data_IF_000509399472
#
_entry.id   IF_000509399472
#
_cell.length_a   1.000
_cell.length_b   1.000
_cell.length_c   1.000
_cell.angle_alpha   90.00
_cell.angle_beta   90.00
_cell.angle_gamma   90.00
#
_symmetry.space_group_name_H-M   'P 1'
#
loop_
_entity.id
_entity.type
_entity.pdbx_description
1 polymer ?
#
# COMPACT_ATOMS: atom_id res chain seq x y z
N UNK A 1 -25.06 6.03 -14.30
CA UNK A 1 -24.57 6.70 -13.46
C UNK A 1 -23.59 7.38 -13.71
N UNK A 2 -22.52 8.63 -13.31
CA UNK A 2 -21.94 9.44 -13.83
C UNK A 2 -20.30 8.35 -12.69
N UNK A 3 -19.08 8.08 -13.59
CA UNK A 3 -17.82 7.85 -13.16
C UNK A 3 -17.82 8.28 -11.80
N UNK A 4 -18.19 9.37 -11.57
CA UNK A 4 -17.79 10.42 -10.48
C UNK A 4 -18.33 9.98 -8.98
N UNK A 5 -20.30 9.99 -9.61
CA UNK A 5 -20.54 9.78 -8.65
C UNK A 5 -20.68 7.99 -8.29
N UNK A 6 -20.09 6.95 -9.03
CA UNK A 6 -19.70 5.85 -8.76
C UNK A 6 -18.50 6.22 -7.61
N UNK A 7 -17.71 7.08 -7.85
CA UNK A 7 -16.57 7.43 -6.99
C UNK A 7 -16.41 7.62 -5.91
N UNK A 8 -17.36 8.52 -5.68
CA UNK A 8 -17.59 9.17 -4.60
C UNK A 8 -18.67 8.64 -3.57
N UNK A 9 -19.38 7.06 -4.11
CA UNK A 9 -20.31 6.16 -3.26
C UNK A 9 -19.28 5.71 -2.54
N UNK A 10 -18.05 5.38 -3.13
CA UNK A 10 -16.97 4.31 -2.70
C UNK A 10 -16.29 4.53 -1.58
N UNK A 11 -16.40 6.28 -1.44
CA UNK A 11 -16.00 6.93 0.04
C UNK A 11 -16.84 7.02 1.01
N UNK A 12 -18.12 6.81 0.94
CA UNK A 12 -19.40 6.33 2.21
C UNK A 12 -19.12 5.50 2.27
N UNK A 13 -19.19 5.15 3.46
CA UNK A 13 -19.22 4.20 4.65
C UNK A 13 -20.57 4.36 5.44
N UNK A 14 -20.71 3.20 6.17
CA UNK A 14 -22.23 2.56 6.69
C UNK A 14 -21.80 2.10 8.00
N UNK A 15 -22.45 3.24 8.98
CA UNK A 15 -22.15 3.26 10.41
C UNK A 15 -23.50 2.68 11.38
N UNK A 16 -23.04 1.72 11.99
CA UNK A 16 -23.83 1.46 13.65
C UNK A 16 -23.42 1.53 14.76
N UNK A 17 -23.77 1.70 15.35
CA UNK A 17 -23.25 1.77 16.92
C UNK A 17 -24.70 1.34 18.09
N UNK A 18 -23.72 0.31 18.58
CA UNK A 18 -24.58 -0.54 19.50
C UNK A 18 -24.56 -0.58 21.29
N UNK A 19 -25.75 -0.69 21.35
CA UNK A 19 -25.39 -1.19 22.96
C UNK A 19 -25.20 -2.54 23.33
N UNK A 20 -24.41 -2.94 24.58
CA UNK A 20 -24.02 -4.06 25.00
C UNK A 20 -25.27 -4.45 26.43
N UNK A 21 -26.39 -5.40 25.93
CA UNK A 21 -27.23 -5.30 26.84
C UNK A 21 -26.73 -6.07 28.38
N UNK A 22 -27.36 -6.64 29.10
CA UNK A 22 -27.14 -7.20 30.22
C UNK A 22 -26.10 -8.71 29.95
N UNK A 23 -24.80 -8.90 30.11
CA UNK A 23 -24.44 -10.38 29.43
C UNK A 23 -23.66 -10.44 28.46
N UNK A 24 -23.14 -8.68 28.07
CA UNK A 24 -22.04 -8.52 26.73
C UNK A 24 -22.26 -8.79 25.63
N UNK A 25 -23.72 -9.04 25.04
CA UNK A 25 -24.21 -9.47 23.98
C UNK A 25 -24.88 -8.06 23.30
N UNK A 26 -24.14 -7.99 22.38
CA UNK A 26 -24.81 -6.94 21.18
C UNK A 26 -26.26 -6.70 20.97
N UNK A 27 -27.00 -5.42 21.09
CA UNK A 27 -28.44 -5.33 21.15
C UNK A 27 -28.82 -5.95 19.34
N UNK A 28 -29.75 -6.58 19.17
CA UNK A 28 -30.29 -6.82 18.21
C UNK A 28 -30.45 -6.44 16.99
N UNK A 29 -30.99 -4.91 16.74
CA UNK A 29 -30.99 -3.74 16.47
C UNK A 29 -30.15 -2.67 16.74
N UNK A 30 -29.29 -1.91 15.89
CA UNK A 30 -28.70 -0.70 15.55
C UNK A 30 -29.35 0.45 16.51
N UNK A 31 -28.89 0.88 18.09
CA UNK A 31 -29.15 1.77 18.43
C UNK A 31 -29.13 3.39 18.41
N UNK A 32 -28.24 3.33 16.97
CA UNK A 32 -28.14 4.77 16.21
C UNK A 32 -27.16 4.10 14.91
N UNK A 33 -27.46 4.61 13.89
CA UNK A 33 -26.95 4.41 12.43
C UNK A 33 -26.95 5.75 11.56
N UNK A 34 -25.83 5.47 10.89
CA UNK A 34 -25.87 6.85 10.05
C UNK A 34 -24.24 6.65 8.72
N UNK A 35 -23.96 7.32 7.95
CA UNK A 35 -22.94 7.51 7.30
C UNK A 35 -21.54 7.94 8.08
N UNK A 36 -20.47 7.95 7.29
CA UNK A 36 -19.50 8.26 7.72
C UNK A 36 -18.54 8.28 6.31
N UNK A 37 -17.74 9.46 5.90
CA UNK A 37 -16.53 9.79 5.34
C UNK A 37 -15.54 9.66 5.10
N UNK A 38 -14.56 8.44 4.49
CA UNK A 38 -13.51 8.37 4.08
C UNK A 38 -12.29 9.71 3.83
N UNK A 39 -12.16 9.80 4.99
CA UNK A 39 -10.76 10.87 4.68
C UNK A 39 -9.39 10.47 5.27
N UNK A 40 -8.58 11.37 4.95
CA UNK A 40 -7.24 12.04 5.57
C UNK A 40 -6.94 12.94 6.12
N UNK A 41 -5.87 12.74 7.35
CA UNK A 41 -5.28 13.94 8.19
C UNK A 41 -3.91 13.55 8.42
N UNK A 42 -3.14 14.66 8.05
CA UNK A 42 -2.15 14.63 8.40
C UNK A 42 -1.76 15.25 9.72
N UNK A 43 -0.96 14.63 10.69
CA UNK A 43 -0.58 14.97 12.41
C UNK A 43 0.37 15.67 12.06
N UNK A 44 0.85 16.65 12.56
CA UNK A 44 1.77 17.45 12.10
C UNK A 44 2.56 17.67 13.64
N UNK A 45 2.32 16.67 14.79
CA UNK A 45 3.43 16.58 15.52
C UNK A 45 4.13 15.99 15.14
N UNK A 46 5.67 15.95 15.53
CA UNK A 46 6.69 14.64 15.43
C UNK A 46 6.66 13.54 16.07
N UNK A 47 6.63 12.44 15.26
CA UNK A 47 6.88 12.60 13.98
C UNK A 47 5.94 12.37 13.34
N UNK A 48 5.71 13.48 11.74
CA UNK A 48 4.74 13.55 11.21
C UNK A 48 3.95 11.97 10.91
N UNK A 49 2.73 12.34 11.23
CA UNK A 49 1.62 11.04 10.95
C UNK A 49 0.50 11.10 9.84
N UNK A 50 0.47 10.54 8.52
CA UNK A 50 -0.96 10.30 8.34
C UNK A 50 -1.76 9.31 8.12
N UNK A 51 -2.90 9.52 9.05
CA UNK A 51 -3.59 8.99 9.28
C UNK A 51 -5.02 8.61 8.10
N UNK A 52 -5.91 7.87 7.94
CA UNK A 52 -6.91 7.32 7.68
C UNK A 52 -8.40 7.12 8.77
N UNK A 53 -9.43 8.14 8.54
CA UNK A 53 -10.54 7.72 9.29
C UNK A 53 -11.81 7.74 8.69
N UNK A 54 -13.06 7.56 9.41
CA UNK A 54 -14.18 7.76 9.20
C UNK A 54 -14.63 9.44 9.33
N UNK A 55 -14.89 9.99 8.93
CA UNK A 55 -16.11 11.69 9.34
C UNK A 55 -17.28 11.05 9.34
N UNK A 56 -17.89 11.32 10.74
CA UNK A 56 -19.66 11.44 10.33
C UNK A 56 -20.19 12.38 12.12
N UNK A 57 -20.88 12.11 11.97
CA UNK A 57 -21.68 12.68 13.18
C UNK A 57 -21.58 12.68 14.47
N UNK A 58 -21.76 13.31 15.28
CA UNK A 58 -21.38 13.00 16.75
C UNK A 58 -22.63 12.40 17.28
N UNK A 59 -23.99 12.94 16.91
CA UNK A 59 -24.93 12.03 17.43
C UNK A 59 -25.72 10.64 16.46
N UNK A 60 -24.33 10.22 15.54
CA UNK A 60 -24.60 8.80 14.86
C UNK A 60 -24.18 8.21 15.97
N UNK A 61 -22.63 8.53 17.01
CA UNK A 61 -22.26 7.13 17.56
C UNK A 61 -22.12 7.41 19.07
N UNK A 62 -23.29 8.34 19.59
CA UNK A 62 -23.58 8.76 20.94
C UNK A 62 -25.04 8.58 21.21
N UNK A 63 -25.43 8.38 22.13
CA UNK A 63 -26.94 8.17 22.60
C UNK A 63 -27.17 9.74 23.12
N UNK A 64 -28.33 9.18 23.17
CA UNK A 64 -29.12 10.56 23.77
C UNK A 64 -29.05 11.03 24.95
N UNK A 65 -28.48 12.54 25.29
CA UNK A 65 -28.31 13.21 26.96
C UNK A 65 -29.90 12.63 27.46
N UNK A 66 -29.54 12.17 28.57
CA UNK A 66 -30.65 11.76 29.50
C UNK A 66 -31.48 13.12 30.12
N UNK A 67 -30.78 14.01 30.73
CA UNK A 67 -31.22 14.99 30.99
C UNK A 67 -32.13 16.17 30.06
N UNK A 68 -31.25 16.02 28.71
CA UNK A 68 -32.07 17.24 27.80
C UNK A 68 -32.90 16.56 27.08
N UNK A 69 -32.31 15.14 26.35
CA UNK A 69 -33.52 14.53 25.08
C UNK A 69 -32.56 14.59 23.79
N UNK A 70 -31.67 14.76 23.64
CA UNK A 70 -30.82 16.02 22.80
C UNK A 70 -29.66 14.42 22.43
N UNK A 71 -28.93 15.39 21.32
CA UNK A 71 -27.90 14.63 21.30
C UNK A 71 -26.57 14.97 22.05
N UNK A 72 -25.12 14.12 22.62
CA UNK A 72 -24.33 14.53 23.42
C UNK A 72 -24.17 13.65 24.30
N UNK A 73 -24.70 12.39 24.52
CA UNK A 73 -24.55 11.44 25.84
C UNK A 73 -23.69 10.85 25.27
N UNK A 74 -23.11 9.79 26.29
CA UNK A 74 -22.30 8.74 26.31
C UNK A 74 -22.06 8.03 24.71
N UNK A 75 -20.83 8.08 24.38
CA UNK A 75 -20.74 6.90 23.33
C UNK A 75 -21.32 5.56 23.58
N UNK A 76 -21.61 4.87 22.41
CA UNK A 76 -22.43 3.90 22.47
C UNK A 76 -20.90 2.70 22.62
N UNK A 77 -21.25 1.55 23.12
CA UNK A 77 -20.30 0.77 23.42
C UNK A 77 -19.89 0.10 22.09
N UNK A 78 -20.27 0.07 21.29
CA UNK A 78 -20.00 -0.46 19.82
C UNK A 78 -20.15 0.10 18.68
N UNK A 79 -19.02 0.47 17.92
CA UNK A 79 -19.27 1.18 16.63
C UNK A 79 -18.56 0.05 15.75
N UNK A 80 -19.63 0.23 14.99
CA UNK A 80 -19.20 -0.80 13.74
C UNK A 80 -19.30 0.06 11.99
N UNK A 81 -18.15 -0.23 11.23
CA UNK A 81 -18.26 0.30 9.82
C UNK A 81 -18.11 -0.19 8.57
N UNK A 82 -19.20 -0.56 8.33
CA UNK A 82 -19.35 -1.44 6.90
C UNK A 82 -18.73 -0.16 5.56
N UNK A 83 -17.63 -1.65 4.86
CA UNK A 83 -17.44 -0.88 3.76
C UNK A 83 -18.94 -0.99 2.50
N UNK A 84 -18.83 0.57 1.46
CA UNK A 84 -19.80 0.51 -0.09
C UNK A 84 -19.54 -1.12 -0.06
N UNK A 85 -20.67 -1.68 -0.75
CA UNK A 85 -20.76 -2.81 -1.76
C UNK A 85 -20.30 -3.91 -0.59
N UNK A 86 -19.92 -3.98 0.73
CA UNK A 86 -19.76 -5.38 1.18
C UNK A 86 -20.76 -6.28 1.55
N UNK A 87 -20.98 -7.21 2.12
CA UNK A 87 -22.59 -8.03 2.32
C UNK A 87 -22.51 -7.99 3.88
N UNK A 88 -23.77 -7.30 4.05
CA UNK A 88 -24.56 -6.96 5.60
C UNK A 88 -24.44 -8.53 6.37
N UNK A 89 -24.31 -8.22 7.66
CA UNK A 89 -24.44 -9.47 8.37
C UNK A 89 -25.14 -8.90 9.90
N UNK A 90 -26.08 -9.25 9.58
CA UNK A 90 -26.95 -8.94 10.91
C UNK A 90 -26.67 -9.55 12.32
N UNK A 91 -27.38 -8.50 13.27
CA UNK A 91 -26.64 -9.05 14.78
C UNK A 91 -28.14 -9.87 15.18
N UNK A 92 -27.91 -10.82 15.96
CA UNK A 92 -29.12 -11.53 16.41
C UNK A 92 -29.21 -11.85 17.68
N UNK A 93 -30.31 -11.38 18.37
CA UNK A 93 -30.29 -11.45 19.99
C UNK A 93 -29.84 -12.52 20.52
N UNK A 94 -28.60 -11.91 21.39
CA UNK A 94 -27.94 -12.92 22.68
C UNK A 94 -26.95 -14.25 21.67
N UNK A 95 -26.90 -13.63 19.97
CA UNK A 95 -25.63 -14.62 19.15
C UNK A 95 -24.67 -13.86 19.21
N UNK A 96 -24.61 -13.06 19.19
CA UNK A 96 -23.15 -11.61 19.49
C UNK A 96 -22.73 -11.12 20.11
N UNK A 97 -21.50 -11.39 21.00
CA UNK A 97 -20.61 -10.84 21.82
C UNK A 97 -20.39 -9.42 21.37
N UNK A 98 -20.31 -8.00 21.99
CA UNK A 98 -19.82 -7.09 21.76
C UNK A 98 -18.27 -7.50 21.54
N UNK A 99 -18.02 -6.29 20.40
CA UNK A 99 -16.87 -6.74 19.97
C UNK A 99 -16.54 -7.64 19.09
N UNK A 100 -17.24 -8.84 19.27
CA UNK A 100 -17.22 -10.09 18.49
C UNK A 100 -17.52 -10.02 17.08
N UNK A 101 -17.22 -8.83 15.80
CA UNK A 101 -17.79 -9.09 14.60
C UNK A 101 -16.66 -9.47 13.22
N UNK A 102 -16.90 -10.66 12.87
CA UNK A 102 -16.20 -11.31 11.67
C UNK A 102 -16.39 -10.46 10.86
N UNK A 103 -15.28 -10.08 10.06
CA UNK A 103 -15.41 -8.87 8.52
C UNK A 103 -15.79 -7.60 8.51
N UNK A 104 -16.16 -6.81 10.13
CA UNK A 104 -16.18 -5.83 10.26
C UNK A 104 -15.42 -4.72 10.64
N UNK A 105 -14.90 -3.27 10.72
CA UNK A 105 -14.20 -2.54 11.01
C UNK A 105 -14.86 -2.17 12.22
N UNK A 106 -14.04 -2.24 13.34
CA UNK A 106 -14.38 -1.72 14.60
C UNK A 106 -13.54 -0.47 15.10
N UNK A 107 -14.57 1.10 15.18
CA UNK A 107 -14.04 2.18 15.46
C UNK A 107 -14.25 2.60 16.82
N UNK A 108 -13.32 3.76 17.23
CA UNK A 108 -13.38 4.47 18.13
C UNK A 108 -12.98 5.40 18.47
N UNK A 109 -13.31 6.65 18.93
CA UNK A 109 -13.20 7.96 19.00
C UNK A 109 -11.65 8.83 18.67
N UNK A 110 -11.68 9.45 17.68
CA UNK A 110 -10.20 9.86 18.08
C UNK A 110 -10.46 11.04 18.50
N UNK A 111 -8.82 11.30 19.36
CA UNK A 111 -8.53 12.68 19.79
C UNK A 111 -8.82 13.97 19.47
N UNK A 112 -8.51 13.63 17.74
CA UNK A 112 -8.99 15.11 16.99
C UNK A 112 -10.65 15.69 17.03
N UNK A 113 -11.00 14.81 17.58
CA UNK A 113 -12.80 15.22 17.63
C UNK A 113 -13.02 16.54 18.65
N UNK A 114 -13.60 17.36 18.49
CA UNK A 114 -14.33 18.44 19.36
C UNK A 114 -14.09 17.95 20.70
N UNK A 115 -14.77 16.15 20.93
CA UNK A 115 -14.91 16.09 22.33
C UNK A 115 -13.11 15.50 22.98
N UNK A 116 -12.82 15.55 21.85
CA UNK A 116 -11.06 14.73 23.06
C UNK A 116 -11.27 13.41 22.57
N UNK A 117 -12.04 12.82 21.94
CA UNK A 117 -11.96 11.12 21.91
C UNK A 117 -13.00 10.72 23.48
N UNK A 118 -13.19 11.81 24.17
CA UNK A 118 -14.11 11.05 25.52
C UNK A 118 -15.30 10.12 24.82
N UNK A 119 -14.96 9.34 26.36
CA UNK A 119 -16.68 8.48 25.89
C UNK A 119 -17.67 8.83 26.80
N UNK A 120 -17.03 9.47 27.43
CA UNK A 120 -18.57 10.50 28.23
C UNK A 120 -19.27 11.25 27.79
N UNK A 121 -20.29 11.78 28.69
CA UNK A 121 -21.46 12.45 27.54
C UNK A 121 -20.34 13.53 27.29
N UNK A 122 -20.92 14.53 26.95
CA UNK A 122 -20.34 15.84 25.91
C UNK A 122 -21.01 17.04 26.98
N UNK A 123 -19.95 18.11 27.40
CA UNK A 123 -20.37 19.28 28.27
C UNK A 123 -21.07 20.39 27.38
N UNK A 124 -22.17 20.89 28.00
CA UNK A 124 -23.01 22.06 26.96
C UNK A 124 -22.47 22.94 26.38
N UNK A 125 -21.39 23.28 26.39
CA UNK A 125 -20.41 24.00 25.38
C UNK A 125 -20.18 23.51 24.16
N UNK A 126 -20.04 22.12 24.21
CA UNK A 126 -20.16 21.14 22.99
C UNK A 126 -21.03 20.67 22.05
N UNK A 127 -22.20 20.79 23.31
CA UNK A 127 -23.52 20.54 22.06
C UNK A 127 -24.14 21.21 21.11
N UNK A 128 -23.26 21.53 20.45
CA UNK A 128 -23.49 22.99 19.52
C UNK A 128 -23.66 22.27 17.87
N UNK A 129 -24.19 22.68 16.89
CA UNK A 129 -24.76 22.24 15.98
C UNK A 129 -22.94 21.70 14.76
N UNK A 130 -22.32 22.97 15.18
CA UNK A 130 -21.04 23.28 14.19
C UNK A 130 -20.53 21.86 14.76
N UNK A 131 -20.54 21.48 16.09
CA UNK A 131 -19.37 21.11 17.21
C UNK A 131 -20.16 18.53 16.66
N UNK A 132 -20.98 18.93 16.16
CA UNK A 132 -21.53 17.71 15.67
C UNK A 132 -20.84 16.74 14.52
N UNK A 133 -19.82 16.50 15.14
CA UNK A 133 -18.84 15.97 14.09
C UNK A 133 -17.77 15.11 15.09
N UNK A 134 -17.50 14.03 14.42
CA UNK A 134 -16.24 12.95 15.22
C UNK A 134 -15.36 12.70 14.49
N UNK A 135 -14.21 12.56 14.06
CA UNK A 135 -13.25 11.16 13.73
C UNK A 135 -13.71 9.86 14.56
N UNK A 136 -13.97 9.22 13.19
CA UNK A 136 -13.69 7.87 13.83
C UNK A 136 -12.33 6.69 13.51
N UNK A 137 -11.39 6.50 14.67
CA UNK A 137 -10.31 6.19 14.25
C UNK A 137 -10.67 4.52 14.31
N UNK A 138 -10.12 3.39 13.40
CA UNK A 138 -10.02 2.21 12.98
C UNK A 138 -8.10 1.64 13.23
N UNK A 139 -8.44 1.08 14.10
CA UNK A 139 -7.15 0.38 14.48
C UNK A 139 -6.64 -0.87 13.71
N UNK A 140 -7.24 -0.78 12.52
CA UNK A 140 -6.95 -1.65 11.49
C UNK A 140 -5.64 -1.28 10.34
N UNK A 141 -5.04 -2.53 10.58
CA UNK A 141 -3.78 -2.02 9.00
C UNK A 141 -4.71 -2.04 7.53
N UNK A 142 -5.23 -2.93 7.36
CA UNK A 142 -5.60 -2.81 6.03
C UNK A 142 -6.88 -1.58 5.76
N UNK A 143 -7.73 -1.26 6.50
CA UNK A 143 -8.21 0.17 6.79
C UNK A 143 -7.45 0.88 6.38
N UNK A 144 -5.86 1.40 6.82
CA UNK A 144 -5.76 2.55 6.78
C UNK A 144 -4.73 2.52 5.44
N UNK A 145 -5.22 1.24 3.97
CA UNK A 145 -4.86 1.22 2.85
C UNK A 145 -5.80 1.05 2.34
N UNK A 146 -7.34 1.16 2.69
CA UNK A 146 -8.68 1.10 2.02
C UNK A 146 -8.87 2.38 1.28
N UNK A 147 -9.54 2.35 -0.24
CA UNK A 147 -10.39 3.73 -0.88
C UNK A 147 -9.05 4.67 -1.23
N UNK A 148 -9.38 5.88 -1.99
CA UNK A 148 -9.05 6.93 -2.08
C UNK A 148 -9.66 7.71 -1.30
N UNK A 149 -8.88 8.73 -0.28
CA UNK A 149 -9.92 9.40 0.84
C UNK A 149 -10.34 10.87 -0.23
N UNK A 150 -11.10 11.41 0.08
CA UNK A 150 -12.02 12.71 -0.80
C UNK A 150 -11.13 13.64 -0.50
N UNK A 151 -10.65 14.54 -1.70
CA UNK A 151 -10.47 16.02 -1.28
C UNK A 151 -11.67 16.85 -0.49
N UNK A 152 -11.38 18.21 0.18
CA UNK A 152 -11.81 19.05 0.89
C UNK A 152 -11.75 19.99 0.30
N UNK A 153 -12.75 20.94 0.11
CA UNK A 153 -12.74 22.28 -1.09
C UNK A 153 -14.24 23.13 0.01
N UNK A 154 -13.64 24.09 0.01
CA UNK A 154 -15.25 25.26 -0.24
C UNK A 154 -15.77 24.96 -0.73
N UNK A 155 -17.28 25.78 -0.37
CA UNK A 155 -18.00 26.28 -1.80
C UNK A 155 -18.79 27.67 -1.29
N UNK A 156 -19.45 28.18 -2.71
CA UNK A 156 -19.70 29.16 -2.64
C UNK A 156 -21.41 29.11 -2.80
N UNK A 157 -21.89 30.74 -2.82
CA UNK A 157 -23.46 30.56 -2.18
C UNK A 157 -24.03 30.29 -4.20
N UNK A 158 -25.03 29.29 -3.96
CA UNK A 158 -25.80 28.71 -5.04
C UNK A 158 -25.31 27.76 -5.62
N UNK A 159 -23.84 27.19 -5.31
CA UNK A 159 -23.31 25.97 -5.87
C UNK A 159 -24.44 24.73 -5.73
N UNK A 160 -24.18 24.07 -6.65
CA UNK A 160 -25.08 22.92 -6.92
C UNK A 160 -24.42 21.49 -5.87
N UNK A 161 -24.58 20.37 -5.28
CA UNK A 161 -24.18 19.84 -4.22
C UNK A 161 -25.00 18.61 -4.27
N UNK A 162 -24.23 17.51 -3.87
CA UNK A 162 -25.06 16.42 -3.51
C UNK A 162 -24.76 15.47 -2.49
N UNK A 163 -25.81 15.16 -1.99
CA UNK A 163 -25.48 14.38 -0.58
C UNK A 163 -25.55 12.88 -0.89
N UNK A 164 -24.51 11.65 -0.49
CA UNK A 164 -24.16 11.02 -0.16
C UNK A 164 -24.02 10.27 1.19
N UNK A 165 -25.33 9.23 1.38
CA UNK A 165 -25.39 8.36 2.57
C UNK A 165 -26.48 7.64 2.51
N UNK A 166 -26.34 6.63 3.47
CA UNK A 166 -27.47 5.61 3.93
C UNK A 166 -28.79 5.67 4.41
N UNK A 167 -29.97 5.98 3.69
CA UNK A 167 -31.31 6.16 4.21
C UNK A 167 -32.11 5.11 4.65
N UNK A 168 -32.47 4.94 5.63
CA UNK A 168 -32.88 3.98 6.53
C UNK A 168 -32.66 3.37 7.10
N UNK A 169 -31.17 2.99 6.80
CA UNK A 169 -30.57 2.31 7.10
C UNK A 169 -30.65 0.56 7.48
N UNK A 170 -29.35 -0.39 8.05
CA UNK A 170 -29.67 -1.71 8.06
C UNK A 170 -30.26 -3.12 8.44
N UNK A 171 -31.25 -2.73 9.20
CA UNK A 171 -31.01 -3.94 10.02
C UNK A 171 -31.96 -3.99 11.09
N UNK A 172 -33.20 -3.30 11.31
CA UNK A 172 -34.03 -2.83 12.30
C UNK A 172 -34.82 -3.66 12.52
N UNK A 173 -35.57 -4.78 13.14
CA UNK A 173 -36.68 -5.67 13.25
C UNK A 173 -37.89 -4.94 13.20
N UNK A 174 -38.12 -3.62 12.68
CA UNK A 174 -39.57 -2.52 12.60
C UNK A 174 -38.75 -1.77 11.49
N UNK A 175 -39.23 -1.66 10.66
CA UNK A 175 -39.42 -0.33 9.43
C UNK A 175 -40.17 0.56 9.25
N UNK A 176 -40.08 1.35 9.16
CA UNK A 176 -41.01 2.40 7.80
C UNK A 176 -41.55 1.84 6.86
N UNK A 177 -42.48 2.23 6.05
CA UNK A 177 -42.93 1.54 4.69
C UNK A 177 -42.21 2.35 3.64
N UNK A 178 -41.27 1.51 2.83
CA UNK A 178 -40.63 1.61 1.78
C UNK A 178 -39.31 2.19 2.35
N UNK A 179 -38.91 1.26 3.36
CA UNK A 179 -37.16 1.39 3.59
C UNK A 179 -36.80 0.15 3.17
N UNK A 180 -35.87 0.13 2.84
CA UNK A 180 -34.75 -1.12 2.17
C UNK A 180 -34.24 -1.89 3.66
N UNK A 181 -34.43 -3.01 3.39
CA UNK A 181 -34.15 -3.87 4.75
C UNK A 181 -32.82 -4.66 4.18
N UNK A 182 -31.72 -4.58 4.75
CA UNK A 182 -30.88 -5.73 4.63
C UNK A 182 -30.92 -6.81 5.59
N UNK A 183 -30.78 -8.10 5.22
CA UNK A 183 -31.07 -9.00 5.66
C UNK A 183 -29.24 -9.43 5.29
N UNK A 184 -28.95 -10.74 5.97
CA UNK A 184 -27.77 -11.30 5.47
C UNK A 184 -26.94 -11.19 4.20
N UNK A 185 -25.98 -11.32 3.76
CA UNK A 185 -25.70 -10.81 2.14
C UNK A 185 -25.78 -9.99 1.87
N UNK A 186 -26.92 -9.08 2.14
CA UNK A 186 -27.44 -7.75 1.30
C UNK A 186 -26.09 -6.84 1.05
N UNK A 187 -26.14 -6.39 -0.23
CA UNK A 187 -25.10 -5.97 0.06
C UNK A 187 -25.49 -4.31 0.16
N UNK A 188 -24.34 -3.44 0.93
CA UNK A 188 -24.54 -2.29 1.74
C UNK A 188 -24.13 -1.24 0.63
N UNK A 189 -25.31 -0.81 0.45
CA UNK A 189 -25.41 0.29 -0.70
C UNK A 189 -26.33 2.07 -0.18
N UNK A 190 -25.49 2.73 -0.35
CA UNK A 190 -25.72 4.50 -0.25
C UNK A 190 -26.33 4.65 -1.51
N UNK A 191 -27.12 5.56 -0.65
CA UNK A 191 -27.93 6.96 -2.02
C UNK A 191 -27.15 8.04 -2.77
N UNK A 192 -27.18 8.59 -3.31
CA UNK A 192 -26.76 9.81 -3.86
C UNK A 192 -28.02 10.77 -4.45
N UNK A 193 -28.45 11.67 -3.10
CA UNK A 193 -29.87 12.38 -4.00
C UNK A 193 -29.08 13.72 -4.07
N UNK A 194 -29.72 14.69 -4.82
CA UNK A 194 -29.56 16.02 -5.42
C UNK A 194 -29.74 16.01 -7.06
N UNK A 195 -29.78 17.04 -7.26
CA UNK A 195 -28.99 18.54 -7.07
C UNK A 195 -29.54 19.31 -6.00
N UNK A 196 -28.84 19.51 -4.99
CA UNK A 196 -29.52 20.40 -4.35
C UNK A 196 -28.27 21.68 -4.28
N UNK A 197 -28.97 23.22 -4.10
CA UNK A 197 -28.11 24.48 -3.66
C UNK A 197 -27.75 24.71 -2.35
N UNK A 198 -26.06 25.18 -2.31
CA UNK A 198 -26.12 25.93 -1.08
C UNK A 198 -27.00 27.01 -0.72
N UNK A 199 -27.11 27.22 0.35
CA UNK A 199 -27.84 28.64 0.36
C UNK A 199 -27.14 29.34 1.52
N UNK A 200 -26.84 30.42 1.73
CA UNK A 200 -26.44 31.50 2.73
C UNK A 200 -26.39 30.69 3.64
N UNK A 201 -25.62 30.95 4.82
CA UNK A 201 -25.35 29.98 5.65
C UNK A 201 -25.63 30.67 7.33
N UNK A 202 -26.81 30.45 7.74
CA UNK A 202 -27.54 30.89 8.93
C UNK A 202 -26.92 30.88 9.83
N UNK A 203 -25.90 30.50 10.25
CA UNK A 203 -24.84 30.09 11.11
C UNK A 203 -23.35 30.10 11.08
N UNK A 204 -22.44 30.34 11.95
CA UNK A 204 -20.82 30.22 11.58
C UNK A 204 -20.52 28.98 11.45
N UNK A 205 -19.87 28.26 10.19
CA UNK A 205 -19.65 27.10 10.66
C UNK A 205 -20.55 26.31 10.04
N UNK A 206 -21.89 26.64 9.73
CA UNK A 206 -22.66 25.75 9.31
C UNK A 206 -22.82 25.41 7.75
N UNK A 207 -23.66 24.69 6.71
CA UNK A 207 -24.10 25.23 5.43
C UNK A 207 -25.81 25.10 5.87
N UNK A 208 -26.18 25.64 4.81
CA UNK A 208 -27.97 25.43 4.36
C UNK A 208 -27.76 25.16 3.10
N UNK A 209 -28.95 24.44 3.16
CA UNK A 209 -29.12 23.19 1.38
C UNK A 209 -30.85 23.89 1.03
N UNK A 210 -31.11 24.18 -0.27
CA UNK A 210 -32.19 23.80 -0.80
C UNK A 210 -32.47 23.10 -2.04
N UNK A 211 -33.83 22.80 -2.69
CA UNK A 211 -33.78 21.49 -3.29
C UNK A 211 -35.13 20.86 -2.88
N UNK A 212 -35.31 19.43 -4.13
CA UNK A 212 -36.38 18.70 -3.68
C UNK A 212 -35.92 17.30 -2.88
N UNK A 213 -36.94 17.35 -1.83
CA UNK A 213 -36.52 16.75 -0.48
C UNK A 213 -36.42 15.25 -1.04
N UNK A 214 -35.50 14.58 -0.35
CA UNK A 214 -35.05 12.95 -0.96
C UNK A 214 -33.70 13.14 0.27
N UNK A 215 -33.60 13.51 1.50
CA UNK A 215 -32.86 13.11 2.50
C UNK A 215 -33.34 12.21 3.68
N UNK A 216 -33.30 11.20 4.23
CA UNK A 216 -33.79 10.66 4.96
C UNK A 216 -32.85 10.25 6.16
N UNK A 217 -33.69 9.67 7.37
CA UNK A 217 -33.08 9.39 8.74
C UNK A 217 -31.95 8.30 8.23
N UNK A 218 -30.78 8.50 8.87
CA UNK A 218 -29.47 7.57 8.49
C UNK A 218 -28.65 7.77 7.36
N UNK A 219 -28.67 8.80 6.44
CA UNK A 219 -28.01 9.58 5.91
C UNK A 219 -27.04 10.60 6.83
N UNK A 220 -27.52 10.92 8.25
CA UNK A 220 -26.57 11.61 8.87
C UNK A 220 -25.27 10.99 9.07
N UNK A 221 -23.91 12.10 8.77
CA UNK A 221 -22.74 11.77 8.67
C UNK A 221 -22.23 11.66 7.48
N UNK A 222 -22.99 11.29 6.50
CA UNK A 222 -22.87 11.63 5.03
C UNK A 222 -22.39 12.65 4.66
N UNK A 223 -21.91 12.50 3.58
CA UNK A 223 -20.47 13.53 2.58
C UNK A 223 -21.49 14.18 1.83
N UNK A 224 -21.54 15.86 1.75
CA UNK A 224 -22.26 16.54 0.44
C UNK A 224 -20.57 17.15 -0.40
N UNK A 225 -21.28 16.75 -1.55
CA UNK A 225 -20.01 16.95 -2.61
C UNK A 225 -20.50 17.71 -3.33
N UNK A 226 -19.43 18.95 -4.11
CA UNK A 226 -19.52 19.73 -5.28
C UNK A 226 -19.87 19.12 -6.65
N UNK A 227 -19.40 19.28 -7.93
CA UNK A 227 -19.36 18.84 -8.51
C UNK A 227 -18.04 18.15 -9.38
N UNK A 228 -16.97 18.47 -8.66
CA UNK A 228 -15.87 17.79 -8.52
C UNK A 228 -15.42 16.41 -7.67
N UNK A 229 -16.32 16.06 -6.90
CA UNK A 229 -16.61 15.42 -5.67
C UNK A 229 -15.69 15.66 -4.77
N UNK A 230 -15.61 16.55 -4.55
CA UNK A 230 -14.37 16.97 -3.11
C UNK A 230 -15.82 17.12 -2.10
N UNK A 231 -15.36 16.90 -1.01
CA UNK A 231 -16.45 17.26 0.11
C UNK A 231 -16.79 18.33 0.75
N UNK A 232 -17.68 18.85 0.83
CA UNK A 232 -17.58 20.63 1.22
C UNK A 232 -18.26 20.47 2.68
N UNK A 233 -19.17 19.39 2.89
CA UNK A 233 -19.63 19.50 4.04
C UNK A 233 -20.13 18.21 4.65
N UNK A 234 -20.47 18.19 5.92
CA UNK A 234 -21.17 16.77 6.45
C UNK A 234 -22.63 16.59 6.78
N UNK A 235 -23.09 16.11 5.98
CA UNK A 235 -24.74 16.04 6.05
C UNK A 235 -25.25 15.76 7.60
N UNK A 236 -26.17 16.61 8.31
CA UNK A 236 -26.49 16.52 9.91
C UNK A 236 -28.00 15.96 10.04
N UNK A 237 -28.93 15.00 9.89
CA UNK A 237 -29.79 15.08 9.88
C UNK A 237 -31.02 14.29 11.02
N UNK A 238 -30.78 15.08 12.21
CA UNK A 238 -31.27 14.42 13.50
C UNK A 238 -32.39 14.66 14.17
N UNK A 239 -33.24 15.73 13.61
CA UNK A 239 -34.74 15.26 13.75
C UNK A 239 -35.50 15.91 12.25
N UNK A 240 -36.98 14.96 12.07
CA UNK A 240 -37.41 15.32 10.70
C UNK A 240 -37.82 16.25 10.22
N UNK A 241 -37.87 17.61 11.21
CA UNK A 241 -38.50 19.10 10.48
C UNK A 241 -37.23 19.85 10.25
N UNK A 242 -36.07 19.75 10.97
CA UNK A 242 -34.38 20.17 10.85
C UNK A 242 -33.87 19.57 10.27
N UNK A 243 -33.65 17.92 9.72
CA UNK A 243 -32.46 17.25 8.81
C UNK A 243 -32.46 17.46 7.23
N UNK A 244 -33.24 18.30 7.07
CA UNK A 244 -33.51 17.92 5.59
C UNK A 244 -32.58 19.21 4.76
N UNK A 245 -31.64 20.13 5.98
CA UNK A 245 -31.20 21.43 4.78
C UNK A 245 -29.51 21.83 5.38
N UNK A 246 -29.41 21.32 6.62
CA UNK A 246 -28.21 21.80 7.35
C UNK A 246 -27.19 21.18 7.13
N UNK A 247 -25.85 21.44 7.57
CA UNK A 247 -24.85 20.60 7.39
C UNK A 247 -23.97 21.31 8.19
N UNK A 248 -22.44 20.80 8.40
CA UNK A 248 -21.60 21.08 9.19
C UNK A 248 -20.77 21.87 7.68
N UNK A 249 -20.00 22.76 7.71
CA UNK A 249 -19.50 23.48 6.51
C UNK A 249 -18.14 22.21 7.04
N UNK A 250 -17.20 21.97 5.82
CA UNK A 250 -15.95 21.28 5.79
C UNK A 250 -15.05 22.12 5.87
N UNK A 251 -15.13 23.48 6.01
CA UNK A 251 -14.06 24.37 6.28
C UNK A 251 -14.11 24.56 7.33
N UNK A 252 -15.33 24.83 8.49
CA UNK A 252 -15.22 24.61 9.97
C UNK A 252 -14.34 23.65 10.62
N UNK A 253 -14.27 22.39 10.09
CA UNK A 253 -13.96 20.73 10.75
C UNK A 253 -12.25 21.49 10.49
N UNK A 254 -11.83 21.76 9.43
CA UNK A 254 -10.76 21.71 9.08
C UNK A 254 -9.96 22.83 9.90
N UNK A 255 -10.50 23.83 9.95
CA UNK A 255 -10.35 25.42 10.73
C UNK A 255 -10.18 24.92 11.99
N UNK A 256 -11.40 23.45 12.65
CA UNK A 256 -10.93 23.43 13.92
C UNK A 256 -9.65 22.39 13.97
N UNK A 257 -9.30 21.67 13.29
CA UNK A 257 -8.39 20.70 13.58
C UNK A 257 -6.96 21.46 13.34
N UNK A 258 -7.04 22.63 12.27
CA UNK A 258 -5.85 23.37 12.27
C UNK A 258 -5.48 23.99 13.68
N UNK A 259 -6.16 24.50 14.36
CA UNK A 259 -5.98 25.87 15.42
C UNK A 259 -6.20 24.97 16.74
N UNK A 260 -6.32 24.03 16.74
CA UNK A 260 -7.02 23.28 18.03
C UNK A 260 -6.16 21.94 18.54
N UNK A 261 -5.88 21.41 17.06
CA UNK A 261 -5.54 20.02 17.19
C UNK A 261 -3.87 19.58 16.51
N UNK A 262 -3.25 20.40 15.48
CA UNK A 262 -2.46 20.69 14.95
C UNK A 262 -2.29 19.47 13.76
N UNK A 263 -3.43 19.23 13.51
CA UNK A 263 -4.16 18.44 12.44
C UNK A 263 -4.40 19.41 11.03
N UNK A 264 -4.01 18.52 10.14
CA UNK A 264 -4.36 19.02 8.51
C UNK A 264 -5.04 17.76 7.85
N UNK A 265 -6.39 18.47 7.06
CA UNK A 265 -6.92 17.45 5.99
C UNK A 265 -5.45 17.01 5.09
N UNK A 266 -5.10 15.86 4.56
CA UNK A 266 -4.61 15.84 3.16
C UNK A 266 -5.31 16.27 2.11
N UNK A 267 -4.64 17.09 1.19
CA UNK A 267 -4.46 16.67 -0.27
C UNK A 267 -4.87 15.19 -1.30
N UNK A 268 -5.49 14.28 -1.26
CA UNK A 268 -5.12 13.11 -1.32
C UNK A 268 -4.19 12.91 -2.73
N UNK A 269 -2.99 12.41 -1.80
CA UNK A 269 -1.39 12.33 -2.61
C UNK A 269 -1.58 11.16 -3.32
N UNK A 270 -2.56 11.18 -4.18
CA UNK A 270 -2.32 10.18 -5.21
C UNK A 270 -1.22 9.07 -5.03
N UNK A 271 -1.43 8.15 -4.64
CA UNK A 271 -0.25 6.87 -4.49
C UNK A 271 0.49 7.47 -5.36
N UNK A 272 1.95 7.44 -5.55
CA UNK A 272 2.97 6.98 -6.44
C UNK A 272 2.81 6.32 -7.43
N UNK A 273 2.43 6.79 -8.71
CA UNK A 273 1.97 5.53 -9.66
C UNK A 273 2.87 4.53 -10.54
N UNK A 274 3.27 3.57 -9.19
CA UNK A 274 4.30 2.23 -9.65
C UNK A 274 3.18 1.37 -10.41
N UNK A 275 3.16 2.09 -11.72
CA UNK A 275 2.43 1.39 -12.43
C UNK A 275 2.96 0.05 -12.68
N UNK A 276 1.79 -1.31 -12.99
CA UNK A 276 2.62 -2.62 -12.67
C UNK A 276 3.08 -2.65 -13.80
N UNK A 277 3.51 -1.82 -14.73
CA UNK A 277 4.35 -1.99 -16.06
C UNK A 277 5.70 -1.63 -15.86
N UNK A 278 6.14 -0.59 -14.54
CA UNK A 278 7.31 -0.32 -14.28
C UNK A 278 7.66 -1.21 -13.38
N UNK A 279 7.17 -2.06 -12.51
CA UNK A 279 7.94 -2.96 -11.62
C UNK A 279 7.95 -4.08 -12.68
N UNK A 280 7.71 -4.64 -13.51
CA UNK A 280 7.85 -5.35 -14.66
C UNK A 280 8.58 -5.76 -15.45
N UNK A 281 9.01 -4.06 -15.79
CA UNK A 281 10.61 -3.76 -16.54
C UNK A 281 11.65 -4.19 -15.25
N UNK A 282 11.29 -3.77 -14.21
CA UNK A 282 12.74 -3.47 -13.07
C UNK A 282 12.60 -5.19 -12.94
N UNK A 283 11.78 -6.04 -12.56
CA UNK A 283 12.20 -7.37 -12.63
C UNK A 283 13.05 -8.02 -13.99
N UNK A 284 12.43 -7.39 -15.04
CA UNK A 284 13.09 -8.10 -16.49
C UNK A 284 14.26 -7.51 -16.15
N UNK A 285 14.93 -6.62 -16.55
CA UNK A 285 15.77 -5.57 -15.96
C UNK A 285 17.04 -6.75 -14.85
N UNK A 286 16.39 -7.17 -13.89
CA UNK A 286 16.93 -7.76 -12.72
C UNK A 286 17.34 -9.34 -13.77
N UNK A 287 16.42 -9.41 -14.19
CA UNK A 287 16.54 -10.97 -14.48
C UNK A 287 17.33 -10.91 -15.75
N UNK A 288 17.68 -10.45 -16.91
CA UNK A 288 18.78 -9.91 -17.69
C UNK A 288 20.15 -9.32 -17.31
N UNK A 289 19.77 -8.78 -16.12
CA UNK A 289 21.43 -8.87 -15.39
C UNK A 289 21.47 -9.80 -14.95
N UNK A 290 21.29 -10.57 -13.74
CA UNK A 290 21.44 -11.68 -13.41
C UNK A 290 21.69 -12.94 -14.70
N UNK A 291 21.35 -13.00 -15.54
CA UNK A 291 21.61 -14.53 -16.60
C UNK A 291 23.10 -13.47 -17.36
N UNK A 292 23.08 -12.33 -17.77
CA UNK A 292 24.80 -11.37 -18.40
C UNK A 292 25.80 -11.92 -17.25
N UNK A 293 25.47 -11.90 -15.98
CA UNK A 293 26.22 -12.33 -15.17
C UNK A 293 27.10 -13.39 -15.03
N UNK A 294 25.96 -14.86 -15.39
CA UNK A 294 25.76 -15.68 -15.26
C UNK A 294 26.34 -16.16 -16.38
N UNK A 295 26.48 -15.75 -17.91
CA UNK A 295 27.17 -16.14 -18.93
C UNK A 295 28.90 -15.80 -18.97
N UNK A 296 28.77 -14.15 -18.22
CA UNK A 296 30.31 -13.41 -18.55
C UNK A 296 31.43 -14.57 -17.58
N UNK A 297 30.89 -15.03 -16.16
CA UNK A 297 31.34 -16.23 -15.33
C UNK A 297 32.20 -17.64 -16.17
N UNK A 298 31.30 -18.11 -17.31
CA UNK A 298 31.47 -18.89 -17.88
C UNK A 298 32.29 -18.31 -19.31
N UNK A 299 32.31 -17.19 -19.56
CA UNK A 299 33.32 -17.14 -20.51
C UNK A 299 34.30 -15.84 -20.53
N UNK A 300 34.60 -15.83 -19.53
CA UNK A 300 35.85 -14.35 -19.02
C UNK A 300 37.09 -15.03 -18.92
N UNK A 301 37.96 -14.34 -19.92
CA UNK A 301 39.56 -15.13 -20.06
C UNK A 301 40.16 -15.11 -18.38
N UNK A 302 40.63 -16.61 -18.33
CA UNK A 302 41.55 -16.66 -17.14
C UNK A 302 43.24 -16.70 -17.52
N UNK A 303 44.05 -16.28 -16.55
CA UNK A 303 45.10 -16.35 -16.35
C UNK A 303 45.59 -17.74 -15.76
N UNK A 304 46.47 -18.74 -16.93
CA UNK A 304 46.69 -19.58 -16.90
C UNK A 304 48.43 -19.88 -16.19
N UNK A 305 49.29 -20.90 -15.26
CA UNK A 305 50.21 -20.99 -15.43
C UNK A 305 50.77 -22.17 -16.18
N UNK A 306 51.28 -21.98 -16.83
CA UNK A 306 52.25 -23.52 -17.57
C UNK A 306 53.67 -23.73 -16.53
N UNK A 307 53.62 -24.59 -15.82
CA UNK A 307 54.61 -25.28 -15.51
C UNK A 307 55.00 -26.23 -16.12
N UNK A 308 56.16 -26.38 -16.30
CA UNK A 308 57.14 -27.20 -17.66
C UNK A 308 58.23 -28.05 -16.84
N UNK A 309 57.95 -29.38 -16.52
CA UNK A 309 58.93 -30.38 -15.93
C UNK A 309 59.13 -31.34 -16.38
N UNK A 310 60.45 -31.16 -17.63
CA UNK A 310 60.82 -31.81 -18.28
C UNK A 310 62.12 -33.06 -17.37
N UNK A 311 61.35 -34.17 -17.44
CA UNK A 311 62.25 -35.52 -16.31
C UNK A 311 63.24 -35.81 -17.49
N UNK A 312 64.28 -35.59 -17.40
CA UNK A 312 65.74 -35.66 -18.06
C UNK A 312 65.32 -37.54 -18.35
N UNK A 313 65.27 -37.76 -19.67
CA UNK A 313 65.66 -38.98 -20.37
C UNK A 313 66.13 -39.05 -21.29
N UNK A 314 67.30 -39.48 -21.54
CA UNK A 314 68.47 -39.89 -22.57
C UNK A 314 69.74 -39.28 -22.42
N UNK A 315 70.52 -39.79 -21.97
CA UNK A 315 71.97 -39.23 -22.23
C UNK A 315 72.35 -38.42 -23.36
N UNK A 316 72.85 -36.83 -23.58
CA UNK A 316 72.92 -36.71 -24.84
C UNK A 316 71.61 -35.74 -25.55
N UNK A 317 70.41 -35.55 -24.95
CA UNK A 317 69.17 -35.00 -25.41
C UNK A 317 68.68 -34.46 -24.63
N UNK A 318 69.19 -33.27 -24.39
CA UNK A 318 68.71 -32.28 -23.51
C UNK A 318 67.49 -30.65 -24.14
N UNK A 319 66.46 -30.90 -24.09
CA UNK A 319 65.39 -29.84 -24.38
C UNK A 319 66.28 -28.63 -24.16
N UNK A 320 66.00 -27.48 -24.53
CA UNK A 320 66.85 -26.26 -23.99
C UNK A 320 65.78 -25.09 -24.49
N UNK A 321 64.29 -25.22 -24.91
CA UNK A 321 63.31 -24.26 -24.90
C UNK A 321 62.39 -25.13 -25.33
N UNK A 322 60.91 -23.92 -24.58
CA UNK A 322 60.20 -24.81 -24.85
C UNK A 322 58.95 -23.68 -25.45
N UNK A 323 58.13 -23.81 -27.08
CA UNK A 323 57.94 -22.93 -27.75
C UNK A 323 56.23 -22.72 -27.43
N UNK A 324 55.47 -21.62 -27.27
CA UNK A 324 54.12 -21.91 -26.94
C UNK A 324 53.78 -20.77 -27.80
N UNK A 325 52.81 -21.30 -29.02
CA UNK A 325 51.97 -20.63 -30.21
C UNK A 325 50.68 -20.28 -29.50
N UNK A 326 50.22 -19.27 -29.85
CA UNK A 326 48.79 -18.63 -29.57
C UNK A 326 48.31 -18.81 -31.19
N UNK A 327 47.39 -19.06 -31.24
CA UNK A 327 46.36 -19.16 -32.78
C UNK A 327 46.41 -17.47 -33.58
N UNK A 328 46.38 -16.61 -32.76
CA UNK A 328 46.70 -15.34 -33.38
C UNK A 328 48.66 -15.35 -33.90
N UNK A 329 49.19 -15.94 -34.06
CA UNK A 329 50.56 -16.10 -34.62
C UNK A 329 51.33 -15.60 -33.26
N UNK A 330 50.86 -15.31 -32.35
CA UNK A 330 52.36 -14.80 -30.88
C UNK A 330 52.87 -16.05 -30.83
N UNK A 331 54.44 -15.95 -30.80
CA UNK A 331 55.22 -16.99 -29.89
C UNK A 331 55.76 -16.58 -29.40
N UNK A 332 55.12 -17.45 -27.57
CA UNK A 332 56.42 -16.82 -26.53
C UNK A 332 57.94 -18.38 -26.39
N UNK A 333 58.79 -18.08 -26.12
CA UNK A 333 59.72 -18.95 -26.32
C UNK A 333 60.58 -18.94 -24.79
N UNK A 334 60.59 -19.74 -24.21
CA UNK A 334 61.32 -20.12 -22.66
C UNK A 334 62.47 -20.71 -22.43
N UNK A 335 63.49 -20.40 -22.19
CA UNK A 335 64.64 -21.76 -21.59
C UNK A 335 64.53 -22.09 -20.22
N UNK A 336 64.78 -23.42 -20.67
CA UNK A 336 65.06 -24.54 -19.86
C UNK A 336 66.31 -24.22 -18.69
N UNK A 337 65.90 -24.45 -17.48
CA UNK A 337 66.77 -24.43 -16.95
C UNK A 337 67.84 -25.58 -17.08
N UNK A 338 69.13 -25.89 -16.11
CA UNK A 338 70.16 -26.89 -16.06
C UNK A 338 69.33 -27.90 -15.64
N UNK A 339 68.39 -28.24 -14.58
CA UNK A 339 67.66 -29.04 -13.92
C UNK A 339 66.22 -29.27 -14.99
N UNK A 340 66.37 -28.86 -16.19
CA UNK A 340 64.98 -29.12 -17.56
C UNK A 340 63.66 -28.55 -16.62
N UNK A 341 63.61 -27.51 -16.16
CA UNK A 341 62.13 -26.71 -15.08
C UNK A 341 61.94 -25.52 -16.33
N UNK A 342 60.94 -24.85 -16.74
CA UNK A 342 60.49 -24.11 -16.81
C UNK A 342 58.69 -23.38 -16.13
N UNK A 343 58.70 -22.11 -15.67
CA UNK A 343 58.11 -21.65 -15.74
C UNK A 343 57.23 -20.50 -16.22
N UNK A 344 55.81 -20.49 -17.49
CA UNK A 344 55.87 -19.56 -17.73
C UNK A 344 54.19 -19.24 -18.07
N UNK A 345 54.45 -17.91 -17.31
CA UNK A 345 52.83 -17.08 -17.13
C UNK A 345 52.12 -16.94 -18.79
N UNK A 346 50.87 -17.37 -18.76
CA UNK A 346 50.18 -17.51 -19.82
C UNK A 346 48.92 -16.64 -19.91
N UNK A 347 49.10 -15.16 -19.80
CA UNK A 347 48.20 -14.36 -19.45
C UNK A 347 46.55 -14.61 -20.10
N UNK A 348 46.06 -14.11 -19.84
CA UNK A 348 44.35 -14.36 -20.58
C UNK A 348 44.11 -15.21 -21.57
N UNK A 349 44.13 -16.44 -20.99
CA UNK A 349 43.82 -17.53 -21.90
C UNK A 349 42.07 -17.70 -22.18
N UNK A 350 41.37 -17.61 -23.39
CA UNK A 350 39.99 -17.30 -23.45
C UNK A 350 39.61 -18.40 -23.64
N UNK A 351 38.16 -19.17 -23.07
CA UNK A 351 38.05 -20.33 -23.10
C UNK A 351 38.18 -21.34 -24.30
N UNK A 352 37.62 -20.69 -25.70
CA UNK A 352 38.45 -21.14 -26.47
C UNK A 352 39.10 -20.91 -27.64
N UNK A 353 40.33 -20.61 -26.91
CA UNK A 353 41.31 -20.01 -27.51
C UNK A 353 42.29 -21.19 -28.26
N UNK A 354 43.00 -21.31 -28.75
CA UNK A 354 43.66 -22.43 -29.33
C UNK A 354 45.05 -22.15 -28.75
N UNK A 355 45.72 -23.08 -28.69
CA UNK A 355 47.51 -23.27 -27.63
C UNK A 355 47.75 -23.64 -28.36
N UNK A 356 49.13 -24.23 -28.88
CA UNK A 356 50.40 -25.02 -29.32
C UNK A 356 51.50 -25.20 -28.33
N UNK A 357 51.63 -25.81 -28.00
CA UNK A 357 53.00 -26.35 -27.01
C UNK A 357 54.10 -27.22 -27.67
N UNK A 358 55.68 -27.05 -27.68
CA UNK A 358 56.49 -28.04 -28.67
C UNK A 358 57.61 -27.98 -27.47
N UNK A 359 58.43 -28.67 -27.82
CA UNK A 359 59.68 -28.26 -26.91
C UNK A 359 60.98 -28.75 -28.04
N UNK A 360 62.11 -28.00 -27.81
CA UNK A 360 62.77 -27.80 -28.64
C UNK A 360 64.50 -28.41 -28.23
N UNK A 361 64.78 -29.67 -28.66
CA UNK A 361 66.02 -30.08 -28.55
C UNK A 361 67.28 -29.72 -28.83
N UNK A 362 67.16 -29.28 -30.48
CA UNK A 362 67.92 -28.54 -30.83
C UNK A 362 67.13 -27.77 -32.01
N UNK A 363 67.65 -27.52 -33.20
CA UNK A 363 67.18 -26.41 -34.16
C UNK A 363 65.79 -27.09 -34.81
N UNK A 364 65.40 -28.26 -34.27
CA UNK A 364 64.60 -29.36 -34.73
C UNK A 364 63.07 -29.07 -33.42
N UNK A 365 61.85 -28.72 -33.31
CA UNK A 365 60.82 -28.88 -32.39
C UNK A 365 60.60 -30.51 -32.50
N UNK A 366 59.85 -30.84 -31.41
CA UNK A 366 59.13 -32.03 -31.18
C UNK A 366 58.07 -31.95 -31.84
N UNK A 367 56.88 -32.95 -31.53
CA UNK A 367 55.46 -32.74 -31.47
C UNK A 367 54.77 -32.22 -30.89
N UNK A 368 54.11 -31.01 -31.82
CA UNK A 368 53.19 -30.28 -30.81
C UNK A 368 51.97 -30.92 -30.29
N UNK A 369 51.76 -30.28 -29.00
CA UNK A 369 50.42 -31.02 -28.50
C UNK A 369 49.52 -29.65 -28.35
N UNK A 370 48.10 -29.31 -29.00
CA UNK A 370 47.29 -28.91 -29.13
C UNK A 370 45.79 -28.75 -27.77
N UNK A 371 46.00 -27.44 -27.74
CA UNK A 371 45.18 -27.21 -26.53
C UNK A 371 44.00 -26.18 -27.16
N UNK A 372 42.94 -26.02 -25.97
CA UNK A 372 41.73 -25.06 -25.84
C UNK A 372 41.40 -24.40 -24.58
N UNK A 373 41.97 -23.03 -24.41
CA UNK A 373 41.30 -22.11 -23.19
C UNK A 373 42.40 -23.11 -22.20
N UNK A 374 42.47 -22.51 -20.89
CA UNK A 374 42.77 -23.09 -19.72
C UNK A 374 41.58 -23.89 -19.20
N UNK A 375 42.24 -24.90 -18.86
CA UNK A 375 41.71 -26.22 -18.17
C UNK A 375 40.74 -25.78 -16.17
N UNK A 376 39.63 -26.23 -16.49
CA UNK A 376 39.03 -26.11 -15.03
C UNK A 376 39.98 -26.24 -13.90
N UNK A 377 40.65 -27.46 -13.82
CA UNK A 377 41.66 -28.29 -12.98
C UNK A 377 42.93 -28.33 -14.01
N UNK A 378 43.79 -29.12 -12.84
CA UNK A 378 45.64 -29.19 -13.41
C UNK A 378 45.27 -30.41 -14.32
N UNK A 379 45.77 -29.78 -15.59
CA UNK A 379 45.86 -30.96 -16.66
C UNK A 379 47.48 -31.33 -16.58
N UNK A 380 47.52 -33.12 -17.08
CA UNK A 380 48.91 -33.20 -16.52
C UNK A 380 49.31 -33.77 -18.49
N UNK A 381 50.27 -33.60 -18.76
CA UNK A 381 50.20 -33.84 -20.41
C UNK A 381 51.92 -34.41 -20.43
N UNK A 382 52.15 -34.88 -21.41
CA UNK A 382 53.38 -35.91 -21.72
C UNK A 382 53.82 -35.93 -23.34
N UNK A 383 54.75 -35.16 -23.13
CA UNK A 383 55.85 -34.64 -24.59
C UNK A 383 56.63 -35.32 -24.41
N UNK A 384 56.98 -36.04 -25.27
CA UNK A 384 57.98 -37.27 -26.02
C UNK A 384 59.37 -37.30 -24.87
N UNK A 385 59.69 -37.19 -23.58
CA UNK A 385 60.34 -37.16 -22.61
C UNK A 385 60.30 -36.30 -21.33
N UNK A 386 59.52 -35.15 -21.37
CA UNK A 386 58.59 -34.83 -20.80
C UNK A 386 57.53 -34.05 -20.17
N UNK A 387 57.04 -34.02 -18.79
CA UNK A 387 55.79 -33.71 -18.23
C UNK A 387 55.75 -32.73 -17.84
N UNK A 388 54.42 -32.10 -18.87
CA UNK A 388 54.03 -30.82 -18.75
C UNK A 388 52.57 -30.52 -18.26
N UNK A 389 52.74 -29.60 -17.16
CA UNK A 389 51.39 -29.27 -15.69
C UNK A 389 50.88 -27.95 -16.34
N UNK A 390 49.51 -28.21 -16.89
CA UNK A 390 48.84 -26.39 -16.37
C UNK A 390 47.95 -26.80 -15.45
N UNK A 391 47.99 -25.32 -14.62
CA UNK A 391 46.95 -24.90 -13.82
C UNK A 391 46.51 -23.82 -14.08
N UNK A 392 45.04 -23.69 -13.95
CA UNK A 392 44.95 -22.06 -13.56
C UNK A 392 45.26 -21.42 -12.49
N UNK A 393 45.70 -20.18 -12.80
CA UNK A 393 45.92 -19.40 -11.78
C UNK A 393 44.70 -18.74 -10.68
#
# INVERSE_FOLDING_TARGET
>A
MSKLVSDIRRRVWYIEARACSDGDYASEDAASMGSGVLVEIEHRDEPRRVRRYLLTCAHVVRRKDPLSGGWGGPVYDEILCWRPGQGYTRTYKDKRRCGEHPDIYRATLSSLSPCGGAAAALPDALRTAPNDWVLLDIDDPAFQNEGSPVRWAGIEDGAPVRIVGYPGGAGLSQHAAGTRIWVNGSLVENLATGPFSQERTPEPGMLSLSGVDETRPGMSGGGIFDEDGALVGLHRAADDGAMQRNAIAITHIRDALDTGRNAWPTTPTAPPLVSPWIMRALATVVVVALVAAGIWQFTRPRDCRLEVRVSASTPGRAARVIDVVRADGLTRSEVLTPSGAAELALPRMAAREHWQFSLRFDDSASRPVDMTGCPRAQGDYELEDAHVVLAPN
#
